data_IF_609321555781
#
_entry.id   IF_609321555781
#
_cell.length_a   1.000
_cell.length_b   1.000
_cell.length_c   1.000
_cell.angle_alpha   90.00
_cell.angle_beta   90.00
_cell.angle_gamma   90.00
#
_symmetry.space_group_name_H-M   'P 1'
#
loop_
_entity.id
_entity.type
_entity.pdbx_description
1 polymer ?
#
# COMPACT_ATOMS: atom_id res chain seq x y z
N UNK A 1 -7.98 -11.80 1.47
CA UNK A 1 -9.12 -10.70 1.71
C UNK A 1 -7.94 -9.20 2.02
N UNK A 2 -8.72 -8.35 0.70
CA UNK A 2 -8.14 -7.26 0.93
C UNK A 2 -8.57 -6.40 1.13
N UNK A 3 -8.51 -5.27 2.01
CA UNK A 3 -9.33 -3.78 1.88
C UNK A 3 -8.81 -2.79 1.23
N UNK A 4 -9.56 -2.19 0.95
CA UNK A 4 -9.06 -0.50 -0.21
C UNK A 4 -9.49 0.48 0.51
N UNK A 5 -8.72 1.59 0.87
CA UNK A 5 -8.32 2.88 1.02
C UNK A 5 -8.00 3.31 0.14
N UNK A 6 -9.57 4.50 -0.02
CA UNK A 6 -9.11 6.01 -0.97
C UNK A 6 -8.74 6.70 0.13
N UNK A 7 -7.02 7.73 -0.21
CA UNK A 7 -6.37 8.47 0.54
C UNK A 7 -6.67 9.65 0.00
N UNK A 8 -6.56 9.67 -1.48
CA UNK A 8 -6.45 11.28 -2.37
C UNK A 8 -7.11 10.26 -3.79
N UNK A 9 -7.39 11.50 -4.44
CA UNK A 9 -7.74 10.61 -5.76
C UNK A 9 -6.49 10.32 -6.74
N UNK A 10 -6.47 9.35 -7.23
CA UNK A 10 -5.60 8.72 -8.06
C UNK A 10 -4.96 7.63 -6.94
N UNK A 11 -4.69 7.89 -5.56
CA UNK A 11 -3.62 6.75 -4.45
C UNK A 11 -4.50 5.83 -3.94
N UNK A 12 -4.78 4.77 -3.77
CA UNK A 12 -5.22 4.00 -3.42
C UNK A 12 -4.18 3.09 -2.50
N UNK A 13 -4.66 2.60 -1.07
CA UNK A 13 -4.22 1.82 0.05
C UNK A 13 -5.23 0.48 -0.11
N UNK A 14 -3.74 -0.59 -0.17
CA UNK A 14 -4.67 -2.27 -0.05
C UNK A 14 -3.68 -2.82 1.03
N UNK A 15 -5.20 -3.47 1.87
CA UNK A 15 -3.87 -3.56 3.03
C UNK A 15 -4.84 -5.06 3.45
N UNK A 16 -4.05 -6.22 3.73
CA UNK A 16 -4.65 -7.51 4.11
C UNK A 16 -5.48 -7.57 5.55
N UNK A 17 -6.53 -7.86 5.46
CA UNK A 17 -7.45 -8.13 6.94
C UNK A 17 -7.03 -8.93 7.69
N UNK A 18 -5.76 -10.45 7.15
CA UNK A 18 -5.93 -11.39 7.80
C UNK A 18 -4.70 -10.87 8.55
N UNK A 19 -3.53 -10.47 8.16
CA UNK A 19 -2.17 -10.07 8.40
C UNK A 19 -2.07 -8.60 9.24
N UNK A 20 -2.92 -7.54 8.86
CA UNK A 20 -3.11 -6.14 8.92
C UNK A 20 -2.03 -5.86 8.05
N UNK A 21 -1.40 -6.33 7.06
CA UNK A 21 -0.21 -5.50 5.76
C UNK A 21 -0.64 -4.65 5.08
N UNK A 22 0.00 -3.64 4.68
CA UNK A 22 -0.39 -3.16 3.46
C UNK A 22 0.28 -3.48 2.64
N UNK A 23 0.02 -3.05 1.41
CA UNK A 23 0.57 -3.55 -0.09
C UNK A 23 1.50 -2.39 0.06
N UNK A 24 2.83 -2.45 -0.17
CA UNK A 24 4.09 -1.53 -0.88
C UNK A 24 4.29 -1.80 -2.24
N UNK A 25 4.99 -0.90 -2.57
CA UNK A 25 5.94 -1.10 -3.75
C UNK A 25 7.22 -0.52 -3.33
N UNK A 26 8.17 -0.90 -4.08
CA UNK A 26 9.88 -0.58 -3.64
C UNK A 26 9.82 0.26 -5.00
N UNK A 27 10.64 1.23 -5.18
CA UNK A 27 11.55 2.05 -6.28
C UNK A 27 12.08 0.99 -7.46
N UNK A 28 11.79 -0.27 -7.06
CA UNK A 28 12.09 -1.44 -7.89
C UNK A 28 10.88 -1.96 -8.51
N UNK A 29 9.44 -1.51 -7.90
CA UNK A 29 8.44 -2.09 -8.95
C UNK A 29 8.08 -3.11 -8.09
N UNK A 30 8.89 -4.09 -7.03
CA UNK A 30 9.21 -5.32 -6.29
C UNK A 30 7.24 -4.62 -5.51
N UNK A 31 6.58 -5.61 -4.96
CA UNK A 31 5.62 -5.66 -3.93
C UNK A 31 6.12 -6.15 -2.78
N UNK A 32 5.75 -5.40 -1.32
CA UNK A 32 6.06 -6.33 -0.04
C UNK A 32 4.93 -6.07 0.58
N UNK A 33 4.93 -6.57 1.78
CA UNK A 33 4.07 -6.53 2.99
C UNK A 33 4.38 -5.85 3.90
N UNK A 34 3.69 -4.50 4.12
CA UNK A 34 4.44 -3.63 5.23
C UNK A 34 3.69 -3.10 6.37
N UNK A 35 3.52 -2.84 7.56
CA UNK A 35 2.70 -1.91 8.11
C UNK A 35 2.96 -0.82 8.27
N UNK A 36 3.81 0.06 7.55
CA UNK A 36 3.93 1.04 7.76
C UNK A 36 4.18 2.05 6.38
N UNK A 37 3.34 1.20 5.16
CA UNK A 37 3.72 1.58 3.73
C UNK A 37 3.30 2.90 3.62
N UNK A 38 2.75 4.16 4.85
CA UNK A 38 2.64 5.36 4.56
C UNK A 38 3.53 6.51 4.48
N UNK A 39 4.82 6.14 4.46
CA UNK A 39 5.52 6.95 5.09
C UNK A 39 7.06 6.99 2.93
N UNK A 40 6.46 6.11 2.49
CA UNK A 40 7.19 6.44 1.10
C UNK A 40 6.64 6.89 -0.38
N UNK A 41 6.80 8.28 -0.56
CA UNK A 41 5.82 8.86 -1.74
C UNK A 41 5.09 8.57 -2.44
N UNK A 42 4.02 10.07 -2.70
CA UNK A 42 2.96 9.59 -3.35
C UNK A 42 3.20 9.50 -4.42
N UNK A 43 4.35 8.86 -5.04
CA UNK A 43 4.44 8.15 -6.64
C UNK A 43 4.58 6.66 -6.54
N UNK A 44 4.15 6.10 -5.47
CA UNK A 44 4.59 4.29 -5.16
C UNK A 44 3.60 3.94 -4.25
N UNK A 45 2.40 4.39 -4.13
CA UNK A 45 0.97 3.80 -3.96
C UNK A 45 0.66 3.60 -4.90
N UNK A 46 0.17 2.08 -4.67
CA UNK A 46 -1.05 1.11 -5.63
C UNK A 46 -2.00 1.74 -6.23
#
# INVERSE_FOLDING_TARGET
ILQRHSVKTGQLLVQSVATCLFLCMDSCGLLYGSVRCFTVTPHHIV
#
